data_IF_907815883755
#
_entry.id   IF_907815883755
#
_cell.length_a   1.000
_cell.length_b   1.000
_cell.length_c   1.000
_cell.angle_alpha   90.00
_cell.angle_beta   90.00
_cell.angle_gamma   90.00
#
_symmetry.space_group_name_H-M   'P 1'
#
loop_
_entity.id
_entity.type
_entity.pdbx_description
1 polymer ?
#
# COMPACT_ATOMS: atom_id res chain seq x y z
N UNK A 1 2.62 -4.63 6.33
CA UNK A 1 2.99 -3.61 4.79
C UNK A 1 3.83 -4.62 4.29
N UNK A 2 4.44 -4.75 3.26
CA UNK A 2 5.52 -5.64 2.31
C UNK A 2 6.19 -4.30 1.75
N UNK A 3 7.17 -4.13 2.02
CA UNK A 3 8.66 -3.49 1.61
C UNK A 3 9.53 -4.15 0.53
N UNK A 4 9.07 -3.75 -0.65
CA UNK A 4 9.99 -4.37 -1.94
C UNK A 4 11.43 -3.23 -1.65
N UNK A 5 13.21 -4.04 -2.12
CA UNK A 5 14.01 -3.78 -2.18
C UNK A 5 14.25 -4.62 -3.51
N UNK A 6 15.29 -4.04 -4.26
CA UNK A 6 16.07 -4.92 -5.49
C UNK A 6 17.57 -4.79 -5.14
N UNK A 7 17.11 -6.50 -5.37
CA UNK A 7 18.63 -7.68 -5.30
C UNK A 7 19.71 -6.59 -5.93
N UNK A 8 19.78 -5.64 -7.12
CA UNK A 8 20.48 -5.05 -7.68
C UNK A 8 20.81 -3.49 -7.15
N UNK A 9 19.82 -3.03 -6.50
CA UNK A 9 20.21 -1.67 -6.32
C UNK A 9 19.75 -1.38 -4.73
N UNK A 10 19.97 -2.54 -3.55
CA UNK A 10 19.81 -2.50 -2.25
C UNK A 10 18.84 -1.87 -1.81
N UNK A 11 19.00 -1.00 -1.04
CA UNK A 11 17.92 -0.44 0.17
C UNK A 11 18.08 0.93 -0.30
N UNK A 12 16.96 1.92 -1.02
CA UNK A 12 16.71 2.77 -1.86
C UNK A 12 15.92 3.87 -0.11
N UNK A 13 16.11 5.22 -0.63
CA UNK A 13 16.06 5.98 0.09
C UNK A 13 13.89 5.81 0.26
N UNK A 14 13.48 5.61 -0.68
CA UNK A 14 11.93 5.22 -0.94
C UNK A 14 11.60 3.80 0.10
N UNK A 15 12.05 2.86 -0.02
CA UNK A 15 12.29 1.65 0.81
C UNK A 15 12.31 2.00 2.12
N UNK A 16 13.66 2.59 2.54
CA UNK A 16 14.07 3.47 3.82
C UNK A 16 12.40 3.37 4.58
N UNK A 17 12.25 5.17 3.92
CA UNK A 17 11.03 5.79 4.39
C UNK A 17 9.68 5.45 4.52
N UNK A 18 9.51 3.90 3.68
CA UNK A 18 8.40 2.98 3.42
C UNK A 18 8.38 2.44 5.17
N UNK A 19 9.40 1.63 5.46
CA UNK A 19 10.40 0.98 6.57
C UNK A 19 9.65 1.64 7.66
N UNK A 20 10.55 2.78 7.96
CA UNK A 20 10.63 4.01 8.56
C UNK A 20 8.54 4.45 8.95
N UNK A 21 7.69 4.52 8.06
CA UNK A 21 6.34 4.82 8.11
C UNK A 21 5.40 3.77 8.71
N UNK A 22 5.71 2.54 8.30
CA UNK A 22 5.19 1.20 8.57
C UNK A 22 5.53 0.85 9.95
N UNK A 23 6.33 1.34 10.80
CA UNK A 23 7.26 0.99 12.43
C UNK A 23 6.38 2.52 12.83
N UNK A 24 6.76 3.35 12.44
CA UNK A 24 5.70 5.03 12.91
C UNK A 24 4.41 4.88 13.23
N UNK A 25 3.94 3.94 12.34
CA UNK A 25 1.62 3.34 12.65
C UNK A 25 1.69 1.76 13.24
N UNK A 26 2.72 1.47 13.82
CA UNK A 26 2.45 0.25 13.94
C UNK A 26 2.26 -1.05 13.32
N UNK A 27 2.50 -0.75 12.04
CA UNK A 27 2.49 -1.93 11.07
C UNK A 27 3.11 -3.03 10.84
N UNK A 28 2.78 -4.55 11.14
CA UNK A 28 3.02 -5.42 11.10
C UNK A 28 4.06 -5.11 9.67
N UNK A 29 5.23 -5.38 9.40
CA UNK A 29 6.04 -5.58 7.75
C UNK A 29 7.22 -6.26 7.89
N UNK A 30 6.90 -6.97 6.18
CA UNK A 30 7.57 -8.04 5.50
C UNK A 30 8.11 -7.09 4.36
N UNK A 31 9.43 -7.69 3.91
CA UNK A 31 10.61 -7.18 3.63
C UNK A 31 10.58 -8.55 1.97
N UNK A 32 10.50 -8.04 0.96
CA UNK A 32 11.00 -9.11 -0.35
C UNK A 32 12.28 -8.42 -1.25
N UNK A 33 12.94 -9.05 -1.33
CA UNK A 33 14.81 -8.97 -1.79
C UNK A 33 14.43 -9.24 -3.33
N UNK A 34 13.69 -8.31 -4.38
CA UNK A 34 13.13 -8.51 -5.72
C UNK A 34 14.52 -8.67 -6.65
N UNK A 35 14.22 -9.07 -8.36
CA UNK A 35 15.63 -9.22 -8.92
C UNK A 35 16.78 -9.94 -8.41
N UNK A 36 16.48 -10.87 -7.89
CA UNK A 36 17.92 -12.26 -6.81
C UNK A 36 18.11 -13.09 -8.31
N UNK A 37 17.63 -13.25 -9.35
CA UNK A 37 17.57 -13.57 -11.02
C UNK A 37 18.62 -13.11 -11.68
N UNK A 38 19.18 -11.78 -11.05
CA UNK A 38 20.18 -10.91 -12.04
C UNK A 38 21.72 -11.12 -11.29
N UNK A 39 22.55 -11.16 -12.45
CA UNK A 39 24.04 -11.55 -12.18
C UNK A 39 24.56 -10.50 -11.37
N UNK A 40 24.45 -9.35 -10.99
CA UNK A 40 24.55 -8.62 -10.57
C UNK A 40 24.01 -8.05 -8.61
N UNK A 41 22.52 -8.92 -8.71
CA UNK A 41 22.04 -9.19 -7.29
C UNK A 41 23.29 -9.99 -6.75
N UNK A 42 23.58 -9.14 -5.31
CA UNK A 42 24.04 -9.57 -4.34
C UNK A 42 23.27 -9.65 -2.79
N UNK A 43 22.10 -10.59 -2.55
CA UNK A 43 21.55 -10.81 -1.61
C UNK A 43 22.00 -10.47 -0.25
N UNK A 44 23.39 -10.85 0.53
CA UNK A 44 23.66 -11.03 1.23
C UNK A 44 24.38 -9.93 1.77
N UNK A 45 25.15 -8.85 0.93
CA UNK A 45 25.06 -7.64 0.88
C UNK A 45 24.05 -6.65 1.83
N UNK A 46 23.05 -6.86 0.44
CA UNK A 46 22.19 -6.10 1.14
C UNK A 46 21.11 -6.51 2.53
N UNK A 47 21.35 -7.98 2.62
CA UNK A 47 20.56 -8.25 4.04
C UNK A 47 21.70 -7.41 5.32
N UNK A 48 23.41 -7.24 5.02
CA UNK A 48 23.64 -6.17 5.88
C UNK A 48 23.24 -4.95 5.72
N UNK A 49 22.98 -4.27 4.90
CA UNK A 49 22.62 -2.66 4.25
C UNK A 49 21.44 -2.63 5.43
N UNK A 50 20.33 -3.79 4.90
CA UNK A 50 18.83 -4.19 6.02
C UNK A 50 18.85 -3.87 7.07
N UNK A 51 19.82 -4.39 7.90
CA UNK A 51 20.44 -4.62 9.29
C UNK A 51 20.74 -3.58 9.86
N UNK A 52 21.27 -3.43 8.83
CA UNK A 52 22.13 -1.45 9.54
C UNK A 52 21.06 -0.27 9.01
N UNK A 53 20.44 -0.26 8.36
CA UNK A 53 18.59 1.24 7.77
C UNK A 53 17.68 0.23 8.58
N UNK A 54 17.17 -0.76 8.67
CA UNK A 54 16.12 -1.43 9.25
C UNK A 54 16.49 -2.08 10.86
N UNK A 55 17.29 -2.24 11.17
CA UNK A 55 17.23 -2.99 12.80
C UNK A 55 18.01 -4.16 12.92
N UNK A 56 18.09 -4.68 14.29
CA UNK A 56 18.25 -6.09 14.65
C UNK A 56 16.92 -6.41 14.34
N UNK A 57 15.93 -6.28 13.87
CA UNK A 57 14.30 -7.20 13.60
C UNK A 57 14.29 -8.06 12.17
N UNK A 58 15.62 -7.44 11.82
CA UNK A 58 15.20 -7.67 9.93
C UNK A 58 16.03 -9.65 10.46
N UNK A 59 14.81 -10.83 9.90
CA UNK A 59 15.39 -11.75 9.98
C UNK A 59 14.95 -12.62 8.73
N UNK A 60 16.24 -12.67 8.03
CA UNK A 60 16.24 -13.96 6.82
C UNK A 60 15.03 -15.22 6.69
N UNK A 61 14.28 -15.29 6.14
CA UNK A 61 13.41 -16.19 6.08
C UNK A 61 13.70 -17.27 4.79
N UNK A 62 13.89 -16.57 3.78
CA UNK A 62 13.68 -17.29 2.38
C UNK A 62 15.47 -16.64 1.91
N UNK A 63 16.37 -17.81 1.31
CA UNK A 63 17.69 -17.05 0.97
C UNK A 63 17.92 -17.69 -0.23
N UNK A 64 18.80 -17.13 -1.12
CA UNK A 64 19.33 -17.21 -2.85
C UNK A 64 20.68 -18.54 -2.78
N UNK A 65 20.63 -19.58 -3.67
CA UNK A 65 21.95 -19.86 -3.55
C UNK A 65 21.81 -20.63 -4.69
N UNK A 66 22.85 -21.38 -4.94
CA UNK A 66 23.41 -21.89 -6.51
C UNK A 66 23.64 -23.20 -6.04
N UNK A 67 23.12 -24.34 -6.76
CA UNK A 67 23.94 -25.40 -7.51
C UNK A 67 25.59 -25.69 -7.90
N UNK A 68 25.66 -26.46 -7.61
CA UNK A 68 27.54 -27.02 -8.23
C UNK A 68 27.33 -26.50 -9.66
N UNK A 69 26.35 -26.68 -10.32
CA UNK A 69 26.36 -26.23 -12.15
C UNK A 69 25.48 -24.80 -11.98
N UNK A 70 25.50 -24.57 -11.35
CA UNK A 70 25.32 -22.43 -10.98
C UNK A 70 23.83 -22.65 -11.08
N UNK A 71 22.94 -23.66 -11.50
CA UNK A 71 21.53 -23.38 -10.95
C UNK A 71 21.18 -22.63 -9.99
N UNK A 72 20.39 -21.45 -9.76
CA UNK A 72 19.65 -20.49 -9.41
C UNK A 72 18.87 -21.63 -8.03
N UNK A 73 18.70 -21.61 -6.71
CA UNK A 73 17.75 -22.50 -5.98
C UNK A 73 17.61 -21.61 -4.87
N UNK A 74 16.50 -21.51 -4.16
CA UNK A 74 16.13 -20.40 -2.84
C UNK A 74 15.91 -21.60 -1.74
N UNK A 75 16.56 -20.83 -0.59
CA UNK A 75 16.27 -22.13 0.60
C UNK A 75 15.37 -21.40 1.33
N UNK A 76 14.15 -22.00 1.62
CA UNK A 76 13.57 -22.07 2.77
C UNK A 76 13.90 -22.21 4.59
N UNK A 77 14.04 -21.04 5.37
CA UNK A 77 14.98 -21.45 6.33
C UNK A 77 13.57 -22.08 7.43
N UNK A 78 12.79 -22.17 7.36
CA UNK A 78 11.73 -22.74 8.24
C UNK A 78 11.40 -24.13 8.05
N UNK A 79 11.89 -24.93 6.90
CA UNK A 79 11.78 -26.72 6.28
C UNK A 79 13.05 -26.85 6.28
N UNK A 80 14.19 -26.05 6.05
CA UNK A 80 15.50 -26.35 5.58
C UNK A 80 15.48 -27.15 4.77
N UNK A 81 14.47 -26.53 3.81
CA UNK A 81 14.53 -27.18 1.97
C UNK A 81 14.99 -26.22 1.08
N UNK A 82 15.78 -26.80 0.14
CA UNK A 82 15.82 -25.95 -1.18
C UNK A 82 15.20 -26.44 -2.64
N UNK A 83 14.76 -25.54 -3.00
CA UNK A 83 14.12 -25.42 -4.18
C UNK A 83 14.22 -24.61 -5.55
N UNK A 84 14.27 -25.30 -6.62
CA UNK A 84 14.33 -24.22 -7.89
C UNK A 84 13.02 -24.28 -8.50
N UNK A 85 12.89 -23.58 -9.83
CA UNK A 85 12.05 -22.82 -10.06
C UNK A 85 11.73 -23.74 -11.58
N UNK A 86 10.82 -23.63 -12.45
CA UNK A 86 11.08 -24.30 -14.07
C UNK A 86 9.17 -23.77 -14.15
N UNK A 87 9.42 -22.35 -14.77
CA UNK A 87 8.23 -22.44 -15.68
C UNK A 87 6.98 -21.64 -14.07
N UNK A 88 7.47 -21.38 -13.46
CA UNK A 88 7.30 -20.32 -11.87
C UNK A 88 6.69 -21.56 -10.96
N UNK A 89 7.04 -23.16 -11.74
CA UNK A 89 6.83 -24.15 -10.74
C UNK A 89 7.90 -24.34 -9.53
N UNK A 90 8.08 -24.62 -8.43
CA UNK A 90 8.53 -25.07 -7.54
C UNK A 90 8.70 -26.54 -7.85
N UNK A 91 10.31 -26.61 -7.64
CA UNK A 91 11.18 -28.29 -7.39
C UNK A 91 11.94 -28.35 -6.34
N UNK A 92 11.55 -29.49 -5.54
CA UNK A 92 12.60 -29.90 -4.32
C UNK A 92 13.66 -30.54 -4.91
N UNK A 93 14.97 -29.57 -4.56
CA UNK A 93 16.32 -29.77 -4.65
C UNK A 93 16.80 -30.51 -3.75
N UNK A 94 18.16 -30.86 -3.48
CA UNK A 94 19.24 -31.09 -2.36
C UNK A 94 19.49 -30.19 -1.93
N UNK A 95 19.48 -30.08 -0.69
CA UNK A 95 20.00 -28.74 -0.15
C UNK A 95 21.61 -28.09 -0.37
N UNK A 96 21.90 -27.19 -0.99
CA UNK A 96 22.98 -27.19 -1.27
C UNK A 96 24.51 -26.78 -0.41
N UNK A 97 25.38 -27.13 -0.35
CA UNK A 97 26.32 -26.39 0.74
C UNK A 97 26.80 -25.56 1.02
N UNK A 98 26.31 -24.11 1.59
CA UNK A 98 26.50 -22.92 1.79
C UNK A 98 27.74 -22.39 3.43
N UNK A 99 28.04 -23.34 3.58
CA UNK A 99 28.81 -23.66 4.14
C UNK A 99 28.17 -23.39 6.15
N UNK A 100 28.99 -22.40 7.05
CA UNK A 100 28.46 -21.97 7.95
C UNK A 100 27.91 -21.05 8.04
N UNK A 101 27.39 -20.29 6.74
CA UNK A 101 26.41 -18.95 6.83
C UNK A 101 25.47 -19.94 7.14
N UNK A 102 24.86 -20.77 6.71
CA UNK A 102 23.48 -21.66 6.81
C UNK A 102 22.80 -21.85 8.38
N UNK A 103 24.27 -22.31 8.77
CA UNK A 103 23.57 -22.70 9.81
C UNK A 103 23.60 -21.07 10.97
N UNK A 104 24.20 -19.99 11.03
CA UNK A 104 24.43 -18.70 11.67
C UNK A 104 23.24 -18.12 11.34
N UNK A 105 22.85 -18.71 9.88
CA UNK A 105 21.06 -17.91 9.59
C UNK A 105 20.11 -18.52 10.36
N UNK A 106 20.25 -20.32 10.74
CA UNK A 106 18.82 -21.04 11.20
C UNK A 106 19.28 -20.75 12.83
N UNK A 107 20.39 -20.12 13.61
CA UNK A 107 20.46 -19.69 14.82
C UNK A 107 19.79 -18.57 15.09
N UNK A 108 20.30 -17.26 13.90
CA UNK A 108 19.78 -16.09 14.19
C UNK A 108 18.40 -16.27 13.85
N UNK A 109 17.78 -16.69 13.79
CA UNK A 109 16.04 -17.39 13.25
C UNK A 109 15.46 -17.75 14.48
N UNK A 110 15.87 -18.64 14.99
CA UNK A 110 16.09 -19.32 16.30
C UNK A 110 15.94 -18.24 17.27
N UNK A 111 17.09 -17.41 17.79
CA UNK A 111 16.82 -16.36 18.14
C UNK A 111 16.02 -15.28 18.55
N UNK A 112 15.77 -14.91 17.21
CA UNK A 112 14.56 -13.68 17.06
C UNK A 112 13.40 -14.50 17.32
N UNK A 113 12.87 -15.45 17.14
CA UNK A 113 11.98 -16.37 17.66
C UNK A 113 11.56 -16.36 19.41
N UNK A 114 12.73 -17.15 19.99
CA UNK A 114 12.81 -17.30 21.45
C UNK A 114 12.97 -15.77 22.26
N UNK A 115 12.83 -14.44 21.58
CA UNK A 115 13.12 -13.57 22.22
C UNK A 115 11.41 -12.68 22.06
N UNK A 116 10.44 -13.52 21.41
CA UNK A 116 9.02 -13.67 21.30
C UNK A 116 7.97 -13.85 22.45
N UNK A 117 9.03 -14.95 23.36
CA UNK A 117 7.75 -15.72 24.14
C UNK A 117 9.06 -16.52 25.29
N UNK A 118 8.79 -15.78 26.87
CA UNK A 118 9.48 -16.40 27.62
C UNK A 118 9.94 -18.33 27.54
N UNK A 119 8.78 -18.57 27.23
CA UNK A 119 9.24 -20.25 27.13
C UNK A 119 9.56 -20.38 26.33
N UNK A 120 9.68 -19.93 24.94
CA UNK A 120 10.58 -19.78 23.53
C UNK A 120 12.08 -19.65 23.93
N UNK A 121 12.24 -18.86 24.95
CA UNK A 121 13.58 -18.40 24.89
C UNK A 121 14.03 -19.53 26.41
N UNK A 122 13.47 -19.96 27.14
CA UNK A 122 13.90 -21.04 28.14
C UNK A 122 14.43 -22.19 27.31
N UNK A 123 13.66 -22.62 26.32
CA UNK A 123 13.85 -23.70 25.50
C UNK A 123 14.87 -23.54 24.72
N UNK A 124 15.33 -22.44 23.83
CA UNK A 124 16.18 -21.78 23.21
C UNK A 124 17.74 -21.74 24.11
N UNK A 125 17.65 -21.21 25.43
CA UNK A 125 19.10 -21.84 26.36
C UNK A 125 19.19 -22.69 27.01
N UNK A 126 18.06 -23.67 27.13
CA UNK A 126 17.90 -25.61 27.13
C UNK A 126 18.78 -26.14 25.53
N UNK A 127 18.75 -25.29 24.29
CA UNK A 127 19.42 -26.17 23.43
C UNK A 127 18.21 -27.17 22.66
N UNK A 128 16.99 -26.99 22.87
CA UNK A 128 15.97 -28.03 22.58
C UNK A 128 15.65 -27.11 21.04
N UNK A 129 15.51 -27.96 20.06
CA UNK A 129 15.05 -27.53 18.58
C UNK A 129 13.15 -26.66 19.42
N UNK A 130 13.05 -25.94 17.90
CA UNK A 130 11.80 -25.18 18.16
C UNK A 130 11.10 -26.36 17.17
N UNK A 131 9.45 -26.53 17.50
CA UNK A 131 8.70 -27.27 16.76
C UNK A 131 8.23 -26.71 15.21
N UNK A 132 7.74 -27.18 14.32
CA UNK A 132 7.34 -26.23 13.30
C UNK A 132 5.90 -25.22 13.73
N UNK A 133 5.49 -25.56 14.77
CA UNK A 133 4.03 -25.05 15.59
C UNK A 133 4.78 -23.76 16.29
N UNK A 134 5.93 -24.05 16.95
CA UNK A 134 6.28 -22.97 17.72
C UNK A 134 7.50 -22.05 16.91
N UNK A 135 7.37 -22.29 15.57
CA UNK A 135 8.29 -21.41 14.97
C UNK A 135 7.31 -20.23 13.81
N UNK A 136 6.20 -20.83 13.56
CA UNK A 136 5.23 -20.42 12.86
C UNK A 136 4.52 -19.21 14.21
N UNK A 137 4.30 -19.49 15.18
CA UNK A 137 3.59 -18.58 16.17
C UNK A 137 4.42 -17.83 16.54
N UNK A 138 5.61 -18.19 17.11
CA UNK A 138 6.99 -17.28 17.56
C UNK A 138 7.25 -16.22 16.50
N UNK A 139 7.30 -16.66 14.99
CA UNK A 139 6.92 -15.66 14.15
C UNK A 139 6.05 -14.54 13.88
N UNK A 140 4.73 -15.33 14.29
CA UNK A 140 3.41 -14.73 13.71
C UNK A 140 3.32 -13.41 14.82
N UNK A 141 3.43 -13.32 16.16
CA UNK A 141 3.75 -12.79 17.24
C UNK A 141 4.50 -11.69 17.18
N UNK A 142 6.00 -11.83 16.92
CA UNK A 142 7.05 -11.07 16.64
C UNK A 142 6.56 -10.10 15.59
N UNK A 143 6.28 -10.55 14.18
CA UNK A 143 5.76 -9.45 13.01
C UNK A 143 4.36 -8.80 13.39
N UNK A 144 3.88 -9.14 14.21
CA UNK A 144 2.61 -8.00 14.82
C UNK A 144 3.33 -7.46 15.38
N UNK A 145 3.97 -7.75 16.55
CA UNK A 145 4.37 -6.46 17.58
C UNK A 145 5.46 -6.09 17.23
N UNK A 146 6.05 -6.20 16.04
CA UNK A 146 6.98 -5.42 15.13
C UNK A 146 8.57 -5.96 15.97
N UNK A 147 8.46 -7.01 16.29
CA UNK A 147 10.22 -7.34 16.91
C UNK A 147 10.85 -8.25 16.03
N UNK A 148 10.25 -8.88 14.61
CA UNK A 148 10.24 -9.40 13.87
C UNK A 148 10.05 -8.78 12.50
N UNK A 149 10.92 -8.71 11.31
CA UNK A 149 10.93 -8.32 10.12
C UNK A 149 11.14 -9.75 9.06
N UNK A 150 10.06 -10.01 8.66
CA UNK A 150 10.93 -11.50 8.07
C UNK A 150 11.14 -11.00 6.78
N UNK A 151 12.24 -11.38 5.96
CA UNK A 151 12.85 -11.25 4.52
C UNK A 151 12.69 -12.54 3.75
N UNK A 152 11.99 -11.83 2.46
CA UNK A 152 12.16 -12.85 1.30
C UNK A 152 12.51 -12.63 0.65
N UNK A 153 13.34 -13.49 -0.68
CA UNK A 153 14.17 -13.28 -1.79
C UNK A 153 13.13 -14.07 -2.78
N UNK A 154 13.25 -13.28 -4.30
CA UNK A 154 13.08 -14.03 -5.26
C UNK A 154 13.07 -13.17 -6.64
N UNK A 155 12.72 -13.88 -8.05
CA UNK A 155 12.05 -13.10 -8.97
C UNK A 155 11.14 -12.99 -9.59
N UNK A 156 10.00 -11.59 -9.60
CA UNK A 156 8.93 -11.49 -9.66
C UNK A 156 8.57 -11.65 -10.91
N UNK A 157 9.81 -11.46 -11.70
CA UNK A 157 9.50 -11.66 -13.59
C UNK A 157 9.66 -13.11 -14.11
N UNK A 158 10.45 -14.07 -13.35
CA UNK A 158 10.60 -15.56 -13.76
C UNK A 158 10.01 -16.21 -12.40
N UNK A 159 8.82 -15.61 -11.66
CA UNK A 159 8.02 -15.60 -10.75
C UNK A 159 8.75 -16.95 -10.09
N UNK A 160 10.09 -16.64 -9.11
CA UNK A 160 10.69 -17.54 -8.63
C UNK A 160 10.73 -17.43 -6.62
N UNK A 161 10.13 -18.34 -6.25
CA UNK A 161 10.23 -17.77 -4.50
C UNK A 161 8.49 -17.01 -4.07
N UNK A 162 7.91 -16.54 -5.47
CA UNK A 162 6.61 -15.84 -5.27
C UNK A 162 5.99 -16.83 -4.37
N UNK A 163 5.23 -17.84 -4.48
CA UNK A 163 4.71 -18.73 -3.91
C UNK A 163 4.93 -19.02 -2.36
N UNK A 164 6.23 -19.11 -1.98
CA UNK A 164 6.74 -18.55 -0.62
C UNK A 164 6.23 -17.67 0.54
N UNK A 165 6.91 -16.53 -0.64
CA UNK A 165 6.48 -15.09 -0.29
C UNK A 165 4.63 -14.95 0.38
N UNK A 166 4.04 -15.25 -0.86
CA UNK A 166 2.37 -15.50 -0.65
C UNK A 166 1.94 -16.01 0.35
N UNK A 167 2.88 -17.76 0.62
CA UNK A 167 2.25 -18.51 1.59
C UNK A 167 2.51 -17.30 2.74
N UNK A 168 3.45 -17.19 3.40
CA UNK A 168 4.19 -16.63 3.94
C UNK A 168 3.32 -15.05 4.63
N UNK A 169 3.12 -14.26 3.87
CA UNK A 169 2.09 -13.43 4.24
C UNK A 169 0.74 -14.02 4.22
N UNK A 170 0.47 -14.92 3.93
CA UNK A 170 -0.96 -15.39 4.85
C UNK A 170 -0.57 -15.98 6.24
N UNK A 171 0.56 -16.64 6.44
CA UNK A 171 0.73 -17.12 7.26
C UNK A 171 1.22 -16.17 8.69
N UNK A 172 1.94 -15.39 8.51
CA UNK A 172 2.98 -14.43 9.66
C UNK A 172 2.24 -13.05 9.73
N UNK A 173 1.19 -12.55 8.70
CA UNK A 173 0.57 -10.95 8.49
C UNK A 173 -0.77 -11.05 9.48
N UNK A 174 -0.78 -10.42 10.38
CA UNK A 174 -1.99 -10.43 10.91
C UNK A 174 -3.25 -9.79 10.21
N UNK A 175 -4.05 -10.46 10.72
CA UNK A 175 -5.10 -10.35 9.56
C UNK A 175 -6.13 -9.30 10.38
N UNK A 176 -7.18 -8.36 9.88
CA UNK A 176 -7.88 -6.95 10.41
C UNK A 176 -8.85 -8.01 11.83
N UNK A 177 -9.65 -8.85 11.53
CA UNK A 177 -9.86 -10.01 12.26
C UNK A 177 -9.01 -10.49 13.89
N UNK A 178 -7.94 -10.38 14.06
CA UNK A 178 -7.35 -10.26 14.99
C UNK A 178 -6.42 -9.28 16.00
N UNK A 179 -7.27 -8.10 15.07
CA UNK A 179 -7.16 -6.99 15.90
C UNK A 179 -8.27 -6.64 16.75
N UNK A 180 -7.58 -6.32 18.24
CA UNK A 180 -9.13 -6.39 19.55
C UNK A 180 -10.34 -5.00 18.62
N UNK A 181 -9.92 -3.88 18.33
CA UNK A 181 -10.82 -3.31 17.94
C UNK A 181 -10.08 -1.73 16.82
N UNK A 182 -10.68 -1.31 16.53
CA UNK A 182 -10.40 -0.07 15.72
C UNK A 182 -11.06 1.44 16.48
N UNK A 183 -9.97 2.18 16.61
CA UNK A 183 -11.27 3.64 17.23
C UNK A 183 -11.56 4.46 15.94
N UNK A 184 -13.10 5.06 16.28
CA UNK A 184 -13.71 5.93 15.40
C UNK A 184 -13.73 7.30 16.70
N UNK A 185 -14.31 8.09 16.17
CA UNK A 185 -15.08 9.09 16.97
C UNK A 185 -16.69 9.22 16.76
N UNK A 186 -17.55 9.47 17.77
CA UNK A 186 -19.13 9.56 17.26
C UNK A 186 -18.83 10.86 16.92
N UNK A 187 -20.34 11.35 16.53
CA UNK A 187 -20.82 12.35 16.56
C UNK A 187 -20.68 13.95 17.48
N UNK A 188 -20.31 13.35 18.89
CA UNK A 188 -19.98 14.19 19.92
C UNK A 188 -18.60 13.84 20.34
N UNK A 189 -17.52 13.67 19.37
CA UNK A 189 -16.24 13.36 19.46
C UNK A 189 -15.41 12.14 20.55
N UNK A 190 -16.20 11.72 21.45
CA UNK A 190 -16.31 10.64 21.76
C UNK A 190 -15.35 9.43 21.23
N UNK A 191 -14.48 9.03 21.86
CA UNK A 191 -13.96 7.62 20.99
C UNK A 191 -15.21 6.22 21.00
N UNK A 192 -15.17 5.81 19.95
CA UNK A 192 -15.96 4.56 19.81
C UNK A 192 -14.93 3.45 19.11
N UNK A 193 -14.96 1.94 20.16
CA UNK A 193 -14.42 1.13 19.55
C UNK A 193 -15.42 0.00 18.57
N UNK A 194 -14.94 -0.05 17.18
CA UNK A 194 -15.39 -0.74 16.10
C UNK A 194 -14.56 -2.13 15.88
N UNK A 195 -15.33 -3.01 16.34
CA UNK A 195 -14.68 -4.46 15.70
C UNK A 195 -14.93 -5.24 14.33
N UNK A 196 -13.89 -5.71 14.25
CA UNK A 196 -13.65 -6.45 12.61
C UNK A 196 -14.79 -7.72 12.90
N UNK A 197 -16.23 -7.44 12.31
CA UNK A 197 -17.50 -8.41 12.59
C UNK A 197 -18.66 -7.91 11.75
N UNK A 198 -18.92 -8.93 11.17
CA UNK A 198 -20.45 -8.25 10.12
C UNK A 198 -21.47 -8.33 10.90
N UNK A 199 -21.44 -8.77 12.21
CA UNK A 199 -22.83 -8.48 13.47
C UNK A 199 -22.63 -7.08 13.90
N UNK A 200 -21.98 -6.11 13.96
CA UNK A 200 -21.93 -4.84 14.30
C UNK A 200 -22.47 -4.06 13.17
N UNK A 201 -22.98 -2.91 13.42
CA UNK A 201 -23.51 -1.52 12.54
C UNK A 201 -22.12 -1.24 11.60
N UNK A 202 -22.51 -1.45 10.48
CA UNK A 202 -22.02 -0.62 8.88
C UNK A 202 -20.92 0.49 9.48
N UNK A 203 -20.04 0.23 9.28
CA UNK A 203 -19.04 1.53 9.33
C UNK A 203 -17.90 1.42 8.12
N UNK A 204 -17.55 1.78 7.09
CA UNK A 204 -16.79 1.62 5.80
C UNK A 204 -15.88 3.10 5.59
N UNK A 205 -14.58 2.78 5.45
CA UNK A 205 -13.88 3.95 4.88
C UNK A 205 -13.56 4.28 4.04
N UNK A 206 -13.36 5.31 3.59
CA UNK A 206 -13.01 5.98 1.72
C UNK A 206 -11.76 5.87 1.86
N UNK A 207 -10.68 5.06 1.61
CA UNK A 207 -9.63 5.59 1.66
C UNK A 207 -8.75 6.07 -0.03
N UNK A 208 -9.54 5.82 -1.26
CA UNK A 208 -9.02 5.99 -2.28
C UNK A 208 -10.38 6.57 -3.27
N UNK A 209 -10.03 7.42 -4.16
CA UNK A 209 -11.26 7.48 -5.18
C UNK A 209 -10.57 7.48 -6.76
N UNK A 210 -10.90 6.83 -7.66
CA UNK A 210 -10.47 6.78 -8.92
C UNK A 210 -11.45 7.69 -9.79
N UNK A 211 -11.23 8.39 -10.94
CA UNK A 211 -11.63 8.63 -11.82
C UNK A 211 -11.98 7.82 -12.97
N UNK A 212 -12.76 7.19 -13.23
CA UNK A 212 -12.84 5.86 -14.18
C UNK A 212 -13.53 6.91 -15.50
N UNK A 213 -13.21 6.41 -16.48
CA UNK A 213 -13.76 6.84 -17.89
C UNK A 213 -15.04 6.57 -18.22
N UNK A 214 -14.98 5.39 -17.55
CA UNK A 214 -16.28 4.29 -18.02
C UNK A 214 -17.46 4.71 -17.04
N UNK A 215 -17.03 3.81 -15.97
CA UNK A 215 -18.02 4.20 -14.47
C UNK A 215 -18.36 4.99 -13.82
N UNK A 216 -16.95 6.61 -14.51
CA UNK A 216 -17.02 7.47 -13.45
C UNK A 216 -16.37 7.43 -11.94
N UNK A 217 -16.94 8.06 -10.96
CA UNK A 217 -16.27 8.33 -9.95
C UNK A 217 -16.63 6.74 -8.89
N UNK A 218 -15.28 6.16 -9.11
CA UNK A 218 -14.90 4.85 -8.25
C UNK A 218 -14.42 5.12 -6.95
N UNK A 219 -15.47 4.66 -5.81
CA UNK A 219 -14.56 5.06 -4.26
C UNK A 219 -14.32 3.26 -3.80
N UNK A 220 -13.02 3.43 -3.38
CA UNK A 220 -12.69 1.91 -2.99
C UNK A 220 -12.66 2.36 -1.11
N UNK A 221 -13.50 1.22 -1.04
CA UNK A 221 -13.57 1.01 0.37
C UNK A 221 -13.01 0.11 1.18
N UNK A 222 -12.64 0.40 2.59
CA UNK A 222 -12.19 -1.05 3.79
C UNK A 222 -13.29 -1.02 4.75
N UNK A 223 -14.15 -2.19 5.06
CA UNK A 223 -15.14 -2.17 5.43
C UNK A 223 -14.51 -2.65 6.93
N UNK A 224 -14.53 -1.48 8.26
CA UNK A 224 -14.20 -1.83 9.38
C UNK A 224 -15.09 -2.40 10.22
N UNK A 225 -16.32 -2.65 9.93
CA UNK A 225 -17.43 -3.30 10.67
C UNK A 225 -18.51 -3.01 10.15
N UNK A 226 -19.62 -4.42 10.08
CA UNK A 226 -20.65 -4.83 9.45
C UNK A 226 -20.60 -5.31 7.98
N UNK A 227 -21.19 -5.06 6.89
CA UNK A 227 -20.98 -5.59 5.49
C UNK A 227 -22.03 -4.63 4.63
N UNK A 228 -20.94 -4.04 3.67
CA UNK A 228 -21.47 -3.19 2.43
C UNK A 228 -22.64 -3.71 1.89
N UNK A 229 -23.56 -3.73 1.18
CA UNK A 229 -24.42 -4.42 0.61
C UNK A 229 -25.07 -3.26 -0.64
N UNK A 230 -25.64 -3.90 -1.54
CA UNK A 230 -25.78 -3.05 -2.56
C UNK A 230 -27.43 -2.87 -1.99
N UNK A 231 -27.67 -1.16 -2.55
CA UNK A 231 -29.16 -0.41 -2.19
C UNK A 231 -29.11 0.49 -0.65
N UNK A 232 -27.99 -0.74 0.08
CA UNK A 232 -27.91 0.06 1.38
C UNK A 232 -27.92 1.55 1.66
N UNK A 233 -28.75 2.22 2.10
CA UNK A 233 -28.64 3.27 2.24
C UNK A 233 -27.64 3.77 3.66
N UNK A 234 -25.84 4.24 3.34
CA UNK A 234 -25.39 4.66 4.20
C UNK A 234 -25.10 6.05 5.10
N UNK A 235 -25.11 6.77 5.89
CA UNK A 235 -24.67 8.27 5.96
C UNK A 235 -23.39 8.59 5.91
N UNK A 236 -22.95 9.71 5.61
CA UNK A 236 -21.57 10.27 5.26
C UNK A 236 -21.72 10.86 5.88
N UNK A 237 -20.36 10.52 7.55
CA UNK A 237 -20.18 11.12 8.65
C UNK A 237 -19.48 12.21 8.90
N UNK A 238 -19.24 12.89 7.47
CA UNK A 238 -19.02 13.66 7.54
C UNK A 238 -20.21 14.87 7.26
N UNK A 239 -20.53 14.29 6.10
CA UNK A 239 -21.62 15.73 5.21
C UNK A 239 -22.95 15.24 5.81
N UNK A 240 -23.16 14.32 6.83
CA UNK A 240 -24.67 13.96 7.16
C UNK A 240 -25.33 13.58 6.01
N UNK A 241 -25.41 13.22 5.07
CA UNK A 241 -25.94 12.98 3.95
C UNK A 241 -25.60 11.26 3.68
N UNK A 242 -26.82 11.19 3.36
CA UNK A 242 -27.16 9.48 3.06
C UNK A 242 -26.89 9.48 1.04
N UNK A 243 -25.99 8.12 1.21
CA UNK A 243 -25.31 7.64 -0.13
C UNK A 243 -25.86 6.42 0.11
N UNK A 244 -26.76 6.20 -1.20
CA UNK A 244 -27.33 4.69 -1.78
C UNK A 244 -26.03 3.78 -2.44
N UNK A 245 -25.88 2.92 -2.11
CA UNK A 245 -24.65 1.77 -2.06
C UNK A 245 -25.15 1.57 -3.85
N UNK A 246 -24.24 1.01 -4.63
CA UNK A 246 -24.80 0.96 -6.10
C UNK A 246 -24.28 -0.56 -5.48
N UNK A 247 -24.19 -1.54 -6.72
CA UNK A 247 -23.91 -3.46 -6.66
C UNK A 247 -21.91 -2.79 -6.57
N UNK A 248 -22.15 -3.61 -5.12
CA UNK A 248 -20.76 -3.60 -4.66
C UNK A 248 -19.69 -4.53 -6.07
N UNK A 249 -18.40 -4.03 -5.65
CA UNK A 249 -17.35 -4.16 -6.62
C UNK A 249 -15.64 -5.26 -6.15
N UNK A 250 -15.42 -6.34 -6.39
CA UNK A 250 -14.33 -6.47 -6.05
C UNK A 250 -13.64 -5.80 -6.97
N UNK A 251 -12.25 -5.42 -6.84
CA UNK A 251 -11.54 -5.39 -7.72
C UNK A 251 -10.01 -5.65 -8.18
N UNK A 252 -9.56 -6.32 -8.87
CA UNK A 252 -8.67 -7.45 -9.46
C UNK A 252 -7.75 -6.88 -10.80
N UNK A 253 -6.69 -5.60 -10.11
CA UNK A 253 -5.79 -4.83 -11.66
C UNK A 253 -7.19 -3.51 -11.83
N UNK A 254 -7.09 -4.32 -13.42
CA UNK A 254 -8.26 -3.52 -14.30
C UNK A 254 -9.65 -3.97 -14.10
N UNK A 255 -9.50 -5.60 -13.71
CA UNK A 255 -11.44 -5.89 -13.64
C UNK A 255 -12.13 -5.38 -12.42
N UNK A 256 -13.21 -5.22 -12.79
CA UNK A 256 -13.96 -5.54 -11.93
C UNK A 256 -14.55 -6.22 -11.91
N UNK A 257 -15.53 -6.51 -10.90
CA UNK A 257 -16.25 -8.01 -10.69
C UNK A 257 -17.59 -7.83 -9.95
N UNK A 258 -18.93 -7.96 -10.00
CA UNK A 258 -19.94 -7.59 -9.08
C UNK A 258 -19.56 -8.54 -8.42
N UNK A 259 -20.13 -8.16 -6.60
CA UNK A 259 -20.12 -8.60 -5.40
C UNK A 259 -21.25 -8.71 -4.85
N UNK A 260 -21.67 -9.40 -4.19
CA UNK A 260 -22.90 -9.86 -3.31
C UNK A 260 -23.12 -8.65 -2.02
N UNK A 261 -21.57 -8.48 -1.98
CA UNK A 261 -21.22 -7.42 -0.49
C UNK A 261 -19.84 -7.28 -0.15
N UNK A 262 -19.43 -6.53 0.39
CA UNK A 262 -17.98 -6.41 1.04
C UNK A 262 -18.24 -6.55 3.01
N UNK A 263 -17.41 -7.70 3.44
CA UNK A 263 -17.75 -7.65 4.38
C UNK A 263 -16.80 -6.99 5.42
N UNK A 264 -16.75 -7.16 6.59
CA UNK A 264 -15.71 -6.15 7.84
C UNK A 264 -14.35 -7.38 7.46
N UNK A 265 -13.38 -6.20 7.53
CA UNK A 265 -11.72 -6.59 7.21
C UNK A 265 -11.49 -6.49 5.66
N UNK A 266 -12.37 -6.27 4.50
CA UNK A 266 -12.50 -6.20 3.35
C UNK A 266 -12.56 -5.29 2.34
N UNK A 267 -11.84 -5.15 1.17
CA UNK A 267 -11.92 -4.05 0.79
C UNK A 267 -12.33 -4.49 -1.13
N UNK A 268 -13.23 -3.33 -1.04
CA UNK A 268 -13.91 -3.41 -2.21
C UNK A 268 -13.96 -2.07 -2.75
N UNK A 269 -15.33 -2.23 -4.14
CA UNK A 269 -15.10 -0.33 -4.34
C UNK A 269 -16.52 -0.44 -4.53
N UNK A 270 -16.93 1.05 -4.94
CA UNK A 270 -18.64 1.24 -5.01
C UNK A 270 -18.40 2.36 -6.00
N UNK A 271 -19.13 2.43 -7.01
CA UNK A 271 -19.09 3.24 -7.74
C UNK A 271 -20.13 4.40 -7.60
N UNK A 272 -20.17 5.71 -8.37
CA UNK A 272 -21.22 6.47 -8.33
C UNK A 272 -21.21 7.69 -6.71
N UNK A 273 -20.63 7.22 -5.81
CA UNK A 273 -21.51 8.18 -4.61
C UNK A 273 -20.73 9.58 -4.88
N UNK A 274 -22.03 10.61 -4.09
CA UNK A 274 -22.12 11.84 -4.31
C UNK A 274 -21.26 12.83 -4.02
N UNK A 275 -21.42 12.45 -2.44
CA UNK A 275 -21.07 13.64 -1.49
C UNK A 275 -19.44 12.38 -0.61
N UNK A 276 -19.16 11.76 -0.79
CA UNK A 276 -18.41 10.77 -0.51
C UNK A 276 -16.89 11.26 -1.15
N UNK A 277 -15.72 11.38 0.19
CA UNK A 277 -14.66 11.54 -0.73
C UNK A 277 -13.59 10.83 0.21
N UNK A 278 -12.56 10.85 -0.04
CA UNK A 278 -11.47 10.08 0.23
C UNK A 278 -11.40 10.69 1.41
N UNK A 279 -11.08 9.66 2.70
CA UNK A 279 -10.73 10.12 4.30
C UNK A 279 -12.43 10.18 4.76
N UNK A 280 -13.53 10.08 4.37
CA UNK A 280 -14.62 10.00 4.45
C UNK A 280 -14.80 8.53 5.35
N UNK A 281 -15.75 8.53 6.32
CA UNK A 281 -16.49 7.29 6.52
C UNK A 281 -17.79 7.43 6.59
N UNK A 282 -18.32 5.84 5.68
CA UNK A 282 -19.89 6.14 5.32
C UNK A 282 -20.55 4.83 6.73
N UNK A 283 -21.24 5.21 7.10
CA UNK A 283 -21.76 4.53 8.24
C UNK A 283 -23.29 3.89 8.35
N UNK A 284 -24.01 3.06 8.89
CA UNK A 284 -25.34 3.01 9.43
C UNK A 284 -25.43 4.09 10.39
N UNK A 285 -26.97 4.43 9.90
CA UNK A 285 -27.41 5.66 10.33
C UNK A 285 -27.91 5.59 12.49
N UNK A 286 -28.33 4.27 12.93
CA UNK A 286 -27.92 3.56 14.20
C UNK A 286 -26.54 4.25 15.02
N UNK A 287 -25.67 4.43 13.57
CA UNK A 287 -23.93 4.61 14.71
C UNK A 287 -22.78 5.16 13.76
N UNK A 288 -23.71 6.24 13.63
CA UNK A 288 -22.94 7.69 12.71
C UNK A 288 -21.18 7.89 13.96
N UNK A 289 -20.38 7.40 13.14
CA UNK A 289 -19.13 7.39 13.76
C UNK A 289 -17.80 7.87 12.66
N UNK A 290 -16.94 8.77 13.00
CA UNK A 290 -15.75 9.37 11.76
C UNK A 290 -14.21 8.60 12.26
N UNK A 291 -13.72 7.62 11.04
CA UNK A 291 -12.52 7.56 11.34
C UNK A 291 -11.51 8.94 11.22
N UNK A 292 -10.48 8.73 11.79
CA UNK A 292 -9.51 9.75 11.23
C UNK A 292 -9.20 9.64 9.89
N UNK A 293 -9.12 11.46 9.55
CA UNK A 293 -9.03 11.52 8.15
C UNK A 293 -7.65 11.32 7.75
N UNK A 294 -6.97 11.56 6.63
CA UNK A 294 -5.36 11.58 6.20
C UNK A 294 -5.24 12.75 5.80
N UNK A 295 -4.22 13.46 6.24
CA UNK A 295 -3.53 14.93 5.70
C UNK A 295 -2.84 14.75 4.80
N UNK A 296 -3.21 15.43 3.76
CA UNK A 296 -2.24 15.56 2.93
C UNK A 296 -1.58 16.95 2.44
N UNK A 297 -0.56 16.31 2.11
CA UNK A 297 0.73 17.98 1.82
C UNK A 297 0.42 18.86 1.17
N UNK A 298 0.01 20.31 1.26
CA UNK A 298 -0.42 21.30 0.87
C UNK A 298 0.57 21.09 -0.76
N UNK A 299 -0.24 21.95 -2.23
CA UNK A 299 0.51 22.51 -3.17
C UNK A 299 1.69 23.39 -2.52
N UNK A 300 2.48 23.02 -3.14
CA UNK A 300 4.00 23.69 -3.16
C UNK A 300 4.49 24.65 -4.51
N UNK A 301 3.90 24.32 -5.88
CA UNK A 301 4.38 24.65 -6.75
C UNK A 301 2.72 25.16 -7.63
N UNK A 302 2.63 26.14 -8.28
CA UNK A 302 1.77 26.62 -8.55
C UNK A 302 2.01 27.39 -10.22
N UNK A 303 1.34 26.73 -10.85
CA UNK A 303 1.17 27.14 -12.64
C UNK A 303 -0.10 27.87 -12.84
N UNK A 304 -0.09 28.64 -14.30
CA UNK A 304 -0.95 29.19 -15.13
C UNK A 304 -1.25 27.82 -16.05
N UNK A 305 -2.48 27.94 -16.27
CA UNK A 305 -3.03 26.85 -17.20
C UNK A 305 -3.33 27.36 -18.34
N UNK A 306 -2.69 27.27 -19.64
CA UNK A 306 -2.57 27.62 -20.90
C UNK A 306 -3.18 26.77 -21.99
N UNK A 307 -4.38 26.59 -22.33
CA UNK A 307 -5.27 26.25 -23.16
C UNK A 307 -4.33 25.93 -24.43
N UNK A 308 -4.57 24.39 -25.30
CA UNK A 308 -4.08 24.75 -26.43
C UNK A 308 -4.52 24.40 -27.76
N UNK A 309 -6.76 24.62 -27.03
CA UNK A 309 -7.24 24.98 -28.27
C UNK A 309 -8.05 25.74 -27.53
N UNK A 310 -9.01 26.93 -28.10
CA UNK A 310 -10.15 27.86 -27.97
C UNK A 310 -11.00 26.95 -27.82
N UNK A 311 -11.81 27.33 -27.01
CA UNK A 311 -13.15 26.38 -26.55
C UNK A 311 -13.24 24.91 -25.58
N UNK A 312 -12.11 24.69 -25.05
CA UNK A 312 -11.90 23.85 -24.63
C UNK A 312 -11.86 24.08 -23.18
N UNK A 313 -12.20 25.31 -22.57
CA UNK A 313 -11.63 25.74 -21.25
C UNK A 313 -12.96 24.84 -20.29
N UNK A 314 -13.90 24.76 -20.66
CA UNK A 314 -15.20 24.14 -19.84
C UNK A 314 -14.42 22.76 -19.55
N UNK A 315 -13.95 21.53 -20.81
CA UNK A 315 -13.64 20.66 -20.80
C UNK A 315 -12.63 20.35 -19.51
N UNK A 316 -11.38 21.62 -19.66
CA UNK A 316 -10.19 21.69 -18.88
C UNK A 316 -10.93 21.28 -17.27
N UNK A 317 -11.89 22.87 -17.16
CA UNK A 317 -12.30 22.81 -15.83
C UNK A 317 -12.62 21.51 -15.21
N UNK A 318 -13.93 20.64 -15.84
CA UNK A 318 -14.54 19.57 -15.58
C UNK A 318 -13.74 17.94 -15.62
N UNK A 319 -12.52 18.14 -16.18
CA UNK A 319 -11.58 17.21 -16.34
C UNK A 319 -10.66 17.25 -15.04
N UNK A 320 -10.21 18.42 -14.73
CA UNK A 320 -9.57 19.10 -13.58
C UNK A 320 -10.07 18.98 -12.04
N UNK A 321 -11.17 18.89 -11.94
CA UNK A 321 -12.40 18.51 -10.77
C UNK A 321 -12.39 17.00 -10.52
N UNK A 322 -12.51 16.46 -11.63
CA UNK A 322 -12.48 14.74 -11.46
C UNK A 322 -11.29 14.64 -10.79
N UNK A 323 -10.07 14.89 -11.57
CA UNK A 323 -8.60 14.44 -11.14
C UNK A 323 -8.41 15.09 -9.26
N UNK A 324 -8.72 16.22 -9.36
CA UNK A 324 -9.12 16.79 -8.16
C UNK A 324 -10.07 16.02 -6.86
N UNK A 325 -10.71 15.33 -7.01
CA UNK A 325 -11.49 13.86 -6.28
C UNK A 325 -10.43 12.86 -6.55
N UNK A 326 -9.79 12.24 -7.74
CA UNK A 326 -8.88 11.44 -7.31
C UNK A 326 -7.27 11.92 -6.15
N UNK A 327 -7.01 13.28 -6.69
CA UNK A 327 -6.03 13.29 -6.07
C UNK A 327 -6.14 14.95 -5.26
N UNK A 328 -6.08 14.57 -3.67
CA UNK A 328 -6.71 15.66 -2.96
C UNK A 328 -5.45 16.57 -2.59
N UNK A 329 -4.01 16.30 -3.10
CA UNK A 329 -2.93 17.32 -3.36
C UNK A 329 -2.86 18.34 -4.31
N UNK A 330 -4.13 17.85 -5.27
CA UNK A 330 -4.04 18.73 -6.71
C UNK A 330 -5.14 19.89 -6.16
N UNK A 331 -4.87 21.33 -5.78
CA UNK A 331 -5.46 22.42 -6.47
C UNK A 331 -5.90 23.06 -7.69
N UNK A 332 -7.31 23.50 -7.87
CA UNK A 332 -7.38 24.40 -9.16
C UNK A 332 -8.22 25.46 -8.66
N UNK A 333 -7.35 27.07 -9.17
CA UNK A 333 -8.35 27.91 -8.69
C UNK A 333 -8.54 29.14 -9.89
N UNK A 334 -9.62 29.37 -10.41
CA UNK A 334 -9.61 31.01 -10.92
C UNK A 334 -9.46 32.12 -10.17
N UNK A 335 -8.21 32.64 -10.52
CA UNK A 335 -7.73 33.62 -10.58
C UNK A 335 -8.91 35.23 -10.58
N UNK A 336 -9.34 35.53 -9.76
CA UNK A 336 -10.79 36.92 -10.13
C UNK A 336 -9.59 37.88 -10.75
N UNK A 337 -8.51 38.51 -10.26
CA UNK A 337 -7.78 39.51 -11.04
C UNK A 337 -7.10 39.46 -12.21
N UNK A 338 -7.02 37.82 -12.37
CA UNK A 338 -5.70 38.36 -13.37
C UNK A 338 -6.82 37.10 -15.22
N UNK A 339 -8.22 36.70 -14.45
CA UNK A 339 -8.82 35.87 -15.19
C UNK A 339 -8.52 34.48 -15.75
N UNK A 340 -6.78 33.59 -14.75
CA UNK A 340 -6.03 32.98 -15.31
C UNK A 340 -6.50 31.93 -13.94
N UNK A 341 -6.45 30.52 -15.04
CA UNK A 341 -6.59 29.67 -14.24
C UNK A 341 -5.09 28.82 -13.60
N UNK A 342 -5.65 28.37 -12.48
CA UNK A 342 -4.23 28.41 -11.80
C UNK A 342 -4.31 26.85 -11.06
N UNK A 343 -3.49 25.68 -11.45
CA UNK A 343 -2.85 24.66 -11.03
C UNK A 343 -1.93 24.77 -10.28
N UNK A 344 -2.34 23.91 -8.94
CA UNK A 344 -1.14 24.25 -7.38
C UNK A 344 -1.09 22.20 -7.74
N UNK A 345 0.61 21.53 -7.62
CA UNK A 345 0.77 20.57 -6.91
C UNK A 345 2.11 20.54 -6.31
N UNK A 346 1.83 19.68 -6.23
CA UNK A 346 3.05 18.82 -5.27
C UNK A 346 5.01 19.25 -5.51
N UNK A 347 4.75 19.55 -7.07
CA UNK A 347 6.24 19.90 -7.28
C UNK A 347 5.71 19.64 -9.45
N UNK A 348 6.69 20.25 -9.66
CA UNK A 348 7.13 19.61 -11.49
C UNK A 348 6.48 18.59 -12.25
N UNK A 349 7.07 17.69 -11.85
CA UNK A 349 7.04 16.14 -11.87
C UNK A 349 5.25 15.37 -11.68
N UNK A 350 4.98 15.91 -10.67
CA UNK A 350 3.71 15.93 -9.97
C UNK A 350 2.45 16.39 -11.16
N UNK A 351 2.88 17.98 -11.58
CA UNK A 351 2.15 18.49 -12.34
C UNK A 351 1.93 17.89 -13.87
N UNK A 352 3.05 17.13 -14.27
CA UNK A 352 3.47 16.68 -16.02
C UNK A 352 2.37 15.35 -15.48
N UNK A 353 2.49 14.71 -14.59
CA UNK A 353 1.57 13.35 -14.18
C UNK A 353 0.10 14.13 -14.58
N UNK A 354 -0.38 15.25 -13.86
CA UNK A 354 -1.40 15.50 -14.09
C UNK A 354 -1.82 16.50 -15.79
N UNK A 355 -1.05 16.48 -16.05
CA UNK A 355 -0.68 16.86 -17.73
C UNK A 355 -1.22 15.69 -18.88
N UNK A 356 -0.34 14.86 -17.99
CA UNK A 356 -0.62 13.38 -18.88
C UNK A 356 -1.73 12.65 -18.59
N UNK A 357 -2.55 12.63 -17.33
CA UNK A 357 -3.45 12.23 -16.85
C UNK A 357 -4.51 12.88 -18.01
N UNK A 358 -4.65 14.15 -17.84
CA UNK A 358 -5.70 14.76 -18.89
C UNK A 358 -5.92 14.43 -20.51
N UNK A 359 -4.91 14.71 -20.72
CA UNK A 359 -4.62 13.80 -22.30
C UNK A 359 -4.91 12.33 -22.28
N UNK A 360 -4.87 11.71 -21.69
CA UNK A 360 -4.79 10.39 -21.63
C UNK A 360 -6.51 9.89 -21.15
N UNK A 361 -6.66 10.17 -20.60
CA UNK A 361 -7.97 9.91 -19.59
C UNK A 361 -9.31 10.59 -20.22
N UNK A 362 -9.06 12.43 -20.50
CA UNK A 362 -10.08 13.21 -20.78
C UNK A 362 -10.10 13.87 -22.37
N UNK A 363 -8.87 13.04 -22.83
CA UNK A 363 -8.42 14.10 -24.28
C UNK A 363 -8.32 15.18 -24.21
N UNK A 364 -7.97 16.23 -23.39
CA UNK A 364 -7.76 17.45 -22.97
C UNK A 364 -6.17 17.83 -22.92
N UNK A 365 -5.56 18.79 -23.80
CA UNK A 365 -4.09 18.91 -23.21
C UNK A 365 -3.93 20.33 -23.16
N UNK A 366 -2.97 20.48 -22.20
CA UNK A 366 -2.67 21.87 -21.91
C UNK A 366 -1.37 21.83 -21.85
N UNK A 367 -1.48 23.59 -21.66
CA UNK A 367 0.22 23.90 -21.28
C UNK A 367 0.35 24.65 -19.90
N UNK A 368 1.27 24.64 -19.50
CA UNK A 368 1.72 24.84 -17.97
C UNK A 368 2.62 26.32 -18.55
N UNK A 369 2.54 27.39 -17.91
CA UNK A 369 3.37 28.79 -17.32
C UNK A 369 3.45 29.05 -16.27
N UNK A 370 5.22 29.22 -15.56
CA UNK A 370 4.96 30.33 -14.29
C UNK A 370 4.51 31.74 -14.35
N UNK A 371 4.09 31.76 -13.25
CA UNK A 371 2.92 32.82 -13.21
C UNK A 371 4.50 34.32 -13.42
N UNK A 372 5.14 34.07 -13.00
CA UNK A 372 5.83 35.25 -13.37
C UNK A 372 6.01 35.64 -14.51
N UNK A 373 5.89 34.83 -15.62
CA UNK A 373 6.32 35.65 -17.53
C UNK A 373 4.86 36.39 -17.18
N UNK A 374 4.19 36.51 -16.25
CA UNK A 374 2.62 37.19 -17.45
C UNK A 374 2.59 38.60 -16.82
N UNK A 375 3.66 39.24 -16.56
CA UNK A 375 4.10 40.46 -16.21
C UNK A 375 4.59 41.53 -17.23
N UNK A 376 5.08 40.48 -18.22
CA UNK A 376 5.73 40.91 -19.51
C UNK A 376 4.92 41.00 -20.90
N UNK A 377 3.45 40.86 -21.08
CA UNK A 377 2.90 40.53 -21.75
C UNK A 377 1.72 41.91 -21.62
N UNK A 378 1.99 42.66 -21.00
CA UNK A 378 1.37 43.64 -20.10
C UNK A 378 2.18 45.02 -20.72
N UNK A 379 2.83 45.25 -20.85
CA UNK A 379 3.93 46.44 -21.65
C UNK A 379 2.65 46.88 -23.12
N UNK A 380 2.03 48.08 -22.49
CA UNK A 380 1.61 48.63 -23.65
C UNK A 380 2.75 49.33 -24.33
N UNK A 381 2.92 48.66 -25.79
CA UNK A 381 3.69 49.54 -26.66
C UNK A 381 2.35 50.60 -27.09
N UNK A 382 2.44 51.81 -26.35
CA UNK A 382 1.95 53.29 -26.83
C UNK A 382 3.23 53.79 -27.67
N UNK A 383 2.85 53.33 -29.36
CA UNK A 383 2.98 54.24 -30.35
C UNK A 383 1.69 54.54 -31.34
#
# INVERSE_FOLDING_TARGET
>A
MLVCVSGRSGVTVGAEKAFQLARKNGKATMVFVSKCDLENANYFKILEDMKIKFGSTVCPCVVPAKLDDGTPVYINLFSQKAFKYEGGKQIQVELPDIGHRFQGLIEAMSEAIAETDDELMEKFFGGEPFTTEEIVEGMRKGVKDGLITPVFCGSAVNLQALDMLLYNMHKLLPSPAHDAFILAENANGEPVELHCTEEEPTAAYVFKTVADPFVGKLSYLRVISGKVTAGEPLTNARTGEVEKISKPLTVIGKKQVDADGIGAGDIGAVAKLVSAKTGDTLCDASRVVKMPAPVFPLPSLFMAVTVAKKGDEGKISSALARLMEEDPTLSYLNNAETHQQIIGGLGEQHLDVVKAKLKNKFGVEIGLRSEEHTSELQSPTNL
#
